data_IF_531517060339
#
_entry.id   IF_531517060339
#
_cell.length_a   1.000
_cell.length_b   1.000
_cell.length_c   1.000
_cell.angle_alpha   90.00
_cell.angle_beta   90.00
_cell.angle_gamma   90.00
#
_symmetry.space_group_name_H-M   'P 1'
#
loop_
_entity.id
_entity.type
_entity.pdbx_description
1 polymer ?
#
# COMPACT_ATOMS: atom_id res chain seq x y z
N UNK A 1 0.44 -19.54 -1.48
CA UNK A 1 0.45 -18.13 -2.87
C UNK A 1 -0.14 -17.06 -1.76
N UNK A 2 0.44 -16.28 -1.27
CA UNK A 2 -0.09 -14.59 -0.46
C UNK A 2 -0.33 -13.47 -1.46
N UNK A 3 -0.53 -13.68 -2.26
CA UNK A 3 -0.87 -12.94 -3.50
C UNK A 3 -2.45 -12.64 -3.43
N UNK A 4 -3.31 -13.57 -3.03
CA UNK A 4 -4.71 -13.16 -3.08
C UNK A 4 -5.26 -12.24 -1.78
N UNK A 5 -4.82 -12.49 -0.78
CA UNK A 5 -4.70 -11.33 0.40
C UNK A 5 -3.94 -9.54 -0.03
N UNK A 6 -3.09 -9.67 -0.73
CA UNK A 6 -2.93 -8.60 -1.15
C UNK A 6 -3.50 -7.76 -2.17
N UNK A 7 -3.80 -8.73 -3.32
CA UNK A 7 -4.32 -8.41 -3.99
C UNK A 7 -5.80 -7.85 -3.74
N UNK A 8 -6.17 -8.68 -2.62
CA UNK A 8 -7.81 -8.29 -1.93
C UNK A 8 -7.93 -7.09 -1.74
N UNK A 9 -6.68 -6.75 -0.48
CA UNK A 9 -6.21 -5.19 -0.03
C UNK A 9 -6.26 -4.27 -1.19
N UNK A 10 -5.51 -4.52 -2.07
CA UNK A 10 -5.28 -3.41 -3.37
C UNK A 10 -6.97 -3.42 -4.05
N UNK A 11 -7.69 -3.91 -4.26
CA UNK A 11 -8.67 -3.77 -4.93
C UNK A 11 -9.80 -2.88 -4.03
N UNK A 12 -10.20 -3.47 -2.91
CA UNK A 12 -11.05 -2.94 -2.24
C UNK A 12 -10.61 -1.50 -1.94
N UNK A 13 -9.22 -1.42 -2.15
CA UNK A 13 -9.07 0.35 -1.64
C UNK A 13 -9.82 0.57 -2.74
N UNK A 14 -8.72 0.43 -4.17
CA UNK A 14 -9.53 0.67 -5.49
C UNK A 14 -11.09 1.16 -5.56
N UNK A 15 -11.96 0.17 -4.98
CA UNK A 15 -13.08 0.08 -5.05
C UNK A 15 -13.46 1.31 -4.60
N UNK A 16 -13.32 1.17 -3.29
CA UNK A 16 -13.43 2.66 -2.37
C UNK A 16 -13.35 3.64 -2.57
N UNK A 17 -12.28 4.27 -3.12
CA UNK A 17 -11.71 5.26 -3.49
C UNK A 17 -12.93 5.64 -4.87
N UNK A 18 -12.65 4.90 -5.89
CA UNK A 18 -13.54 4.95 -6.75
C UNK A 18 -14.97 5.39 -6.32
N UNK A 19 -15.75 4.15 -5.73
CA UNK A 19 -16.50 5.06 -4.65
C UNK A 19 -17.43 5.89 -3.96
N UNK A 20 -16.43 6.64 -3.40
CA UNK A 20 -16.00 7.66 -2.46
C UNK A 20 -15.77 9.01 -4.10
N UNK A 21 -15.45 9.16 -4.98
CA UNK A 21 -15.34 9.88 -5.67
C UNK A 21 -16.57 9.75 -6.91
N UNK A 22 -17.34 8.74 -7.17
CA UNK A 22 -18.46 8.77 -7.46
C UNK A 22 -19.85 9.38 -7.39
N UNK A 23 -19.28 9.54 -5.71
CA UNK A 23 -20.36 10.51 -4.65
C UNK A 23 -20.42 11.96 -5.18
N UNK A 24 -22.00 12.12 -5.86
CA UNK A 24 -22.32 13.51 -5.58
C UNK A 24 -21.91 14.92 -4.43
N UNK A 25 -21.03 15.06 -3.94
CA UNK A 25 -20.93 15.54 -2.72
C UNK A 25 -21.61 16.98 -2.59
N UNK A 26 -22.44 17.39 -1.64
CA UNK A 26 -23.00 19.02 -2.22
C UNK A 26 -21.69 19.71 -1.50
N UNK A 27 -20.96 19.34 -1.04
CA UNK A 27 -19.90 19.74 -0.32
C UNK A 27 -18.41 19.85 -0.42
N UNK A 28 -17.89 20.38 -1.47
CA UNK A 28 -16.58 20.11 -2.05
C UNK A 28 -15.51 19.95 -0.80
N UNK A 29 -15.31 20.92 0.01
CA UNK A 29 -14.82 20.92 1.61
C UNK A 29 -14.80 19.09 1.77
N UNK A 30 -15.79 18.60 2.19
CA UNK A 30 -16.15 17.24 2.72
C UNK A 30 -15.59 16.52 1.68
N UNK A 31 -15.72 16.20 0.55
CA UNK A 31 -15.62 15.28 -0.31
C UNK A 31 -13.74 15.38 -0.54
N UNK A 32 -13.03 16.74 -0.59
CA UNK A 32 -12.10 16.76 -0.01
C UNK A 32 -11.57 16.10 1.18
N UNK A 33 -11.97 16.31 2.12
CA UNK A 33 -11.42 15.42 3.79
C UNK A 33 -11.45 14.70 3.50
N UNK A 34 -12.72 13.55 3.06
CA UNK A 34 -12.90 12.39 2.92
C UNK A 34 -11.56 11.54 2.39
N UNK A 35 -11.27 12.22 1.44
CA UNK A 35 -10.48 11.47 -0.26
C UNK A 35 -8.83 11.96 0.93
N UNK A 36 -8.82 13.14 1.63
CA UNK A 36 -7.64 13.17 2.54
C UNK A 36 -7.48 11.88 3.47
N UNK A 37 -8.43 11.80 4.24
CA UNK A 37 -8.59 9.98 5.14
C UNK A 37 -8.29 8.63 4.45
N UNK A 38 -8.94 9.09 3.36
CA UNK A 38 -9.15 7.65 2.53
C UNK A 38 -7.73 7.42 1.99
N UNK A 39 -7.02 8.41 1.71
CA UNK A 39 -5.62 8.23 1.16
C UNK A 39 -4.59 7.96 2.15
N UNK A 40 -4.34 8.26 4.06
CA UNK A 40 -3.83 8.15 4.47
C UNK A 40 -4.27 6.93 5.51
N UNK A 41 -5.47 6.16 5.37
CA UNK A 41 -5.63 4.89 5.58
C UNK A 41 -5.47 3.96 4.67
N UNK A 42 -5.37 4.04 3.52
CA UNK A 42 -4.67 3.75 2.21
C UNK A 42 -3.15 3.69 2.11
N UNK A 43 -2.48 4.34 2.61
CA UNK A 43 -1.27 4.49 3.04
C UNK A 43 -0.50 3.55 4.19
N UNK A 44 -1.40 3.67 5.09
CA UNK A 44 -1.27 3.22 6.35
C UNK A 44 -1.37 1.37 6.14
N UNK A 45 -2.54 0.79 5.11
CA UNK A 45 -2.79 -0.16 5.30
C UNK A 45 -1.64 -0.94 4.19
N UNK A 46 -1.26 -0.07 2.73
CA UNK A 46 -0.26 -0.41 2.11
C UNK A 46 1.09 -0.81 2.82
N UNK A 47 1.39 0.37 4.26
CA UNK A 47 2.83 0.21 4.45
C UNK A 47 2.68 -1.03 5.27
N UNK A 48 1.43 -1.31 6.02
CA UNK A 48 1.35 -2.75 6.68
C UNK A 48 1.46 -3.98 5.86
N UNK A 49 0.87 -3.93 4.81
CA UNK A 49 1.11 -4.91 3.45
C UNK A 49 2.93 -5.33 3.42
N UNK A 50 3.22 -4.58 3.67
CA UNK A 50 4.82 -4.36 2.84
C UNK A 50 5.65 -4.54 3.99
N UNK A 51 5.19 -4.42 5.23
CA UNK A 51 6.45 -4.43 6.21
C UNK A 51 6.32 -6.30 6.71
N UNK A 52 4.95 -6.55 6.50
CA UNK A 52 4.25 -8.08 6.66
C UNK A 52 5.00 -8.90 5.26
N UNK A 53 5.34 -8.52 4.22
CA UNK A 53 6.18 -9.19 3.19
C UNK A 53 6.99 -8.92 3.42
N UNK A 54 7.72 -8.17 3.83
CA UNK A 54 9.30 -7.69 3.97
C UNK A 54 9.48 -8.78 4.87
N UNK A 55 9.10 -8.50 6.01
CA UNK A 55 9.63 -9.94 7.02
C UNK A 55 8.94 -11.24 6.62
N UNK A 56 8.51 -11.37 6.00
CA UNK A 56 8.44 -12.98 5.46
C UNK A 56 9.10 -13.48 4.40
N UNK A 57 9.82 -13.09 3.99
CA UNK A 57 10.57 -12.47 2.77
C UNK A 57 12.02 -12.80 3.68
N UNK A 58 12.43 -11.82 4.30
CA UNK A 58 13.44 -11.48 5.58
C UNK A 58 13.65 -13.61 5.83
N UNK A 59 12.42 -14.01 6.64
CA UNK A 59 12.59 -15.30 6.95
C UNK A 59 12.55 -16.24 6.19
N UNK A 60 12.03 -16.13 5.14
CA UNK A 60 12.26 -17.22 4.27
C UNK A 60 13.71 -17.31 3.59
N UNK A 61 14.15 -15.48 3.02
CA UNK A 61 15.80 -15.50 2.99
C UNK A 61 16.75 -16.52 3.74
N UNK A 62 16.51 -16.09 4.71
CA UNK A 62 17.33 -16.73 6.21
C UNK A 62 17.26 -18.28 6.28
N UNK A 63 16.00 -19.23 5.60
CA UNK A 63 15.80 -20.72 5.62
C UNK A 63 16.69 -20.91 4.52
N UNK A 64 16.40 -20.03 2.85
CA UNK A 64 17.05 -21.03 1.64
C UNK A 64 18.91 -20.32 1.59
N UNK A 65 19.15 -19.25 2.47
CA UNK A 65 20.89 -19.74 2.91
C UNK A 65 21.47 -20.36 3.13
N UNK A 66 20.91 -21.64 4.10
CA UNK A 66 21.05 -22.56 4.85
C UNK A 66 21.13 -23.66 3.85
N UNK A 67 20.64 -23.69 2.43
CA UNK A 67 20.90 -24.99 1.65
C UNK A 67 21.60 -24.13 0.38
N UNK A 68 21.93 -25.50 -0.39
CA UNK A 68 23.44 -24.91 -1.26
C UNK A 68 22.85 -24.80 -2.63
N UNK A 69 21.79 -24.81 -2.59
CA UNK A 69 20.73 -24.67 -4.19
C UNK A 69 20.56 -23.25 -3.82
N UNK A 70 21.23 -22.57 -4.72
CA UNK A 70 21.08 -21.17 -5.42
C UNK A 70 20.11 -20.97 -5.96
N UNK A 71 18.80 -21.57 -6.13
CA UNK A 71 17.69 -21.23 -6.69
C UNK A 71 16.84 -20.68 -6.17
N UNK A 72 15.95 -19.53 -6.42
CA UNK A 72 15.32 -18.58 -5.92
C UNK A 72 13.97 -19.43 -5.97
N UNK A 73 13.37 -19.49 -4.66
CA UNK A 73 12.63 -20.35 -4.57
C UNK A 73 10.82 -19.27 -4.68
N UNK A 74 10.10 -19.99 -5.57
CA UNK A 74 8.86 -19.38 -6.28
C UNK A 74 7.83 -18.20 -5.71
N UNK A 75 7.80 -18.95 -4.39
CA UNK A 75 7.84 -18.29 -3.48
C UNK A 75 8.04 -16.65 -2.89
N UNK A 76 9.26 -16.95 -3.35
CA UNK A 76 10.26 -15.00 -3.09
C UNK A 76 9.97 -14.48 -4.11
N UNK A 77 9.58 -14.91 -5.39
CA UNK A 77 9.15 -14.22 -6.75
C UNK A 77 7.63 -13.80 -6.27
N UNK A 78 6.88 -14.54 -6.01
CA UNK A 78 5.50 -13.81 -5.10
C UNK A 78 5.49 -12.71 -4.17
N UNK A 79 6.69 -12.98 -3.35
CA UNK A 79 6.80 -11.62 -2.79
C UNK A 79 7.26 -10.28 -3.43
N UNK A 80 7.94 -10.53 -3.83
CA UNK A 80 8.49 -9.13 -4.99
C UNK A 80 7.30 -8.75 -5.69
N UNK A 81 6.41 -9.42 -6.13
CA UNK A 81 5.10 -9.29 -7.08
C UNK A 81 3.88 -7.82 -6.59
N UNK A 82 4.40 -9.06 -5.02
CA UNK A 82 3.75 -7.96 -4.23
C UNK A 82 3.78 -6.33 -3.71
N UNK A 83 5.38 -6.67 -3.56
CA UNK A 83 5.86 -5.47 -3.48
C UNK A 83 5.83 -4.58 -4.44
N UNK A 84 6.02 -4.85 -6.13
CA UNK A 84 5.77 -3.77 -6.96
C UNK A 84 4.26 -3.77 -7.05
N UNK A 85 3.52 -4.48 -6.73
CA UNK A 85 1.88 -4.41 -6.76
C UNK A 85 1.42 -2.97 -5.64
N UNK A 86 2.24 -3.27 -4.61
CA UNK A 86 2.08 -2.37 -3.62
C UNK A 86 2.27 -1.08 -4.16
N UNK A 87 3.75 -0.74 -4.28
CA UNK A 87 4.40 0.73 -5.12
C UNK A 87 3.41 1.16 -6.11
N UNK A 88 3.17 0.17 -6.97
CA UNK A 88 1.97 0.59 -8.15
C UNK A 88 0.94 1.70 -7.75
N UNK A 89 0.06 0.75 -6.47
CA UNK A 89 -1.14 1.96 -5.73
C UNK A 89 -0.60 2.42 -4.89
N UNK A 90 0.42 2.91 -4.46
CA UNK A 90 1.12 3.70 -3.85
C UNK A 90 1.36 4.97 -4.60
N UNK A 91 1.74 4.59 -5.95
CA UNK A 91 2.00 5.86 -6.90
C UNK A 91 0.54 6.51 -7.60
N UNK A 92 -0.42 5.46 -7.48
CA UNK A 92 -2.04 5.63 -7.93
C UNK A 92 -2.64 6.70 -6.86
N UNK A 93 -2.58 6.05 -5.69
CA UNK A 93 -3.21 7.51 -4.61
C UNK A 93 -2.68 8.39 -4.51
N UNK A 94 -1.23 8.41 -4.81
CA UNK A 94 -0.53 9.99 -5.03
C UNK A 94 -1.00 10.70 -6.34
N UNK A 95 -0.80 10.02 -7.56
CA UNK A 95 -1.92 10.78 -8.59
C UNK A 95 -3.02 11.47 -8.71
N UNK A 96 -4.02 11.02 -7.46
CA UNK A 96 -5.61 11.95 -7.54
C UNK A 96 -5.12 13.25 -6.68
N UNK A 97 -4.30 14.11 -7.87
CA UNK A 97 -4.57 15.74 -7.19
C UNK A 97 -3.99 16.14 -6.19
N UNK A 98 -2.51 16.91 -6.11
CA UNK A 98 -2.23 17.71 -4.96
C UNK A 98 -0.66 17.22 -4.53
N UNK A 99 -0.34 16.31 -5.11
CA UNK A 99 1.50 16.00 -4.82
C UNK A 99 1.95 16.87 -3.74
N UNK A 100 2.22 18.30 -3.86
CA UNK A 100 2.75 19.00 -3.04
C UNK A 100 1.89 19.14 -1.97
N UNK A 101 1.20 19.01 -1.22
CA UNK A 101 -0.05 19.26 -0.25
C UNK A 101 0.43 17.80 0.90
N UNK A 102 -0.10 16.77 -0.12
CA UNK A 102 0.14 15.40 0.03
C UNK A 102 1.71 15.04 1.46
N UNK A 103 2.57 15.44 0.68
CA UNK A 103 3.90 15.31 1.01
C UNK A 103 4.08 15.82 2.85
N UNK A 104 3.70 17.16 2.50
CA UNK A 104 3.63 17.95 4.15
C UNK A 104 3.03 17.33 5.01
N UNK A 105 2.02 16.97 4.60
CA UNK A 105 0.68 16.38 5.71
C UNK A 105 1.27 14.97 6.08
N UNK A 106 1.24 14.47 5.18
CA UNK A 106 2.23 12.95 5.81
C UNK A 106 3.13 12.92 6.51
N UNK A 107 4.13 13.85 6.18
CA UNK A 107 5.52 14.20 7.53
C UNK A 107 4.92 14.39 8.25
N UNK A 108 4.09 15.46 8.70
CA UNK A 108 3.38 16.10 9.73
C UNK A 108 2.29 15.17 10.72
N UNK A 109 1.70 14.32 9.73
CA UNK A 109 1.65 12.94 10.79
C UNK A 109 1.88 12.33 11.44
N UNK A 110 2.58 11.28 10.55
CA UNK A 110 4.01 10.28 11.27
C UNK A 110 5.06 11.41 12.03
N UNK A 111 5.27 12.98 12.39
CA UNK A 111 6.32 13.69 13.35
C UNK A 111 5.80 13.81 14.11
N UNK A 112 4.16 13.40 14.31
CA UNK A 112 3.38 13.44 15.67
C UNK A 112 2.71 12.08 16.46
N UNK A 113 3.65 11.02 15.96
CA UNK A 113 3.16 9.75 16.21
C UNK A 113 4.66 8.99 16.56
N UNK A 114 5.79 9.99 17.13
CA UNK A 114 6.69 9.52 17.54
C UNK A 114 6.82 10.20 19.27
#
# INVERSE_FOLDING_TARGET
NGSATSEDLFWKLDALQMFVFDLHWPEQEFAHHLEQRLKLMASDMIEACVKRTRTAFEAKLQKASKTTELRIPASVCTMFNVLVDAKKQSTKLCALDGGQEFGSQWQQYHSKID
#
